data_IF_087461863679
#
_entry.id   IF_087461863679
#
_cell.length_a   1.000
_cell.length_b   1.000
_cell.length_c   1.000
_cell.angle_alpha   90.00
_cell.angle_beta   90.00
_cell.angle_gamma   90.00
#
_symmetry.space_group_name_H-M   'P 1'
#
loop_
_entity.id
_entity.type
_entity.pdbx_description
1 polymer ?
#
# COMPACT_ATOMS: atom_id res chain seq x y z
N UNK A 1 -26.00 -34.55 11.64
CA UNK A 1 -25.49 -33.01 12.59
C UNK A 1 -25.55 -33.43 14.02
N UNK A 2 -24.38 -33.62 14.75
CA UNK A 2 -24.93 -33.24 16.26
C UNK A 2 -25.50 -32.22 17.20
N UNK A 3 -26.91 -32.14 17.65
CA UNK A 3 -27.22 -30.41 18.20
C UNK A 3 -26.05 -30.32 19.04
N UNK A 4 -25.82 -29.39 18.77
CA UNK A 4 -24.86 -27.66 20.24
C UNK A 4 -25.33 -28.23 21.28
N UNK A 5 -24.91 -28.30 22.92
CA UNK A 5 -25.48 -28.60 23.36
C UNK A 5 -25.84 -26.73 23.97
N UNK A 6 -27.18 -26.47 24.81
CA UNK A 6 -27.34 -25.61 24.94
C UNK A 6 -26.40 -24.54 25.47
N UNK A 7 -25.54 -24.82 26.64
CA UNK A 7 -24.57 -24.00 27.15
C UNK A 7 -23.71 -23.60 26.07
N UNK A 8 -23.46 -24.07 25.05
CA UNK A 8 -22.35 -23.79 23.82
C UNK A 8 -23.07 -22.81 23.56
N UNK A 9 -24.49 -22.71 22.61
CA UNK A 9 -25.20 -21.41 22.27
C UNK A 9 -25.29 -20.30 23.27
N UNK A 10 -25.08 -20.76 24.19
CA UNK A 10 -24.61 -19.19 25.31
C UNK A 10 -23.49 -18.82 25.66
N UNK A 11 -22.46 -19.49 25.15
CA UNK A 11 -20.99 -19.40 25.00
C UNK A 11 -20.49 -18.93 23.92
N UNK A 12 -21.10 -19.03 22.63
CA UNK A 12 -20.88 -18.38 21.32
C UNK A 12 -20.95 -16.68 20.86
N UNK A 13 -21.96 -16.23 21.17
CA UNK A 13 -21.99 -14.60 21.19
C UNK A 13 -21.16 -13.74 21.68
N UNK A 14 -20.62 -14.56 23.15
CA UNK A 14 -20.06 -13.77 24.53
C UNK A 14 -18.33 -14.12 23.56
N UNK A 15 -18.16 -15.08 23.26
CA UNK A 15 -17.01 -15.14 22.37
C UNK A 15 -16.57 -14.12 21.21
N UNK A 16 -17.76 -13.94 20.53
CA UNK A 16 -17.74 -13.39 19.00
C UNK A 16 -18.31 -12.05 19.66
N UNK A 17 -18.29 -11.30 20.90
CA UNK A 17 -18.31 -9.90 21.23
C UNK A 17 -16.47 -9.34 21.43
N UNK A 18 -15.94 -10.75 22.27
CA UNK A 18 -14.58 -10.41 22.71
C UNK A 18 -13.53 -10.46 21.85
N UNK A 19 -13.99 -10.89 20.66
CA UNK A 19 -12.85 -10.85 19.50
C UNK A 19 -13.43 -10.10 18.17
N UNK A 20 -14.39 -9.49 18.34
CA UNK A 20 -15.29 -8.35 17.16
C UNK A 20 -15.89 -8.98 16.17
N UNK A 21 -16.19 -10.19 16.21
CA UNK A 21 -16.72 -10.84 15.38
C UNK A 21 -18.20 -10.85 15.38
N UNK A 22 -18.72 -11.39 14.70
CA UNK A 22 -20.63 -11.12 14.40
C UNK A 22 -21.20 -11.98 15.42
N UNK A 23 -21.33 -11.06 16.31
CA UNK A 23 -22.15 -11.96 17.48
C UNK A 23 -23.38 -12.86 17.46
N UNK A 24 -24.33 -11.63 16.36
CA UNK A 24 -25.73 -11.87 15.79
C UNK A 24 -26.22 -12.81 15.30
N UNK A 25 -26.54 -14.64 14.95
CA UNK A 25 -27.04 -15.14 13.95
C UNK A 25 -26.91 -14.60 12.42
N UNK A 26 -26.64 -14.37 11.91
CA UNK A 26 -26.29 -13.45 10.59
C UNK A 26 -26.87 -14.91 9.58
N UNK A 27 -27.70 -14.23 8.54
CA UNK A 27 -28.00 -14.80 7.04
C UNK A 27 -26.80 -15.19 6.31
N UNK A 28 -26.42 -16.02 5.68
CA UNK A 28 -24.83 -16.40 4.96
C UNK A 28 -25.05 -15.32 3.68
N UNK A 29 -25.81 -14.59 3.08
CA UNK A 29 -25.75 -13.68 1.94
C UNK A 29 -25.26 -12.47 2.84
N UNK A 30 -25.57 -12.10 3.86
CA UNK A 30 -25.00 -10.93 4.75
C UNK A 30 -23.62 -11.24 5.46
N UNK A 31 -23.27 -12.23 5.41
CA UNK A 31 -21.85 -12.34 5.83
C UNK A 31 -20.69 -11.79 4.50
N UNK A 32 -21.03 -11.86 3.50
CA UNK A 32 -20.74 -11.23 2.51
C UNK A 32 -20.40 -10.11 2.52
N UNK A 33 -20.92 -8.93 3.30
CA UNK A 33 -20.71 -7.40 3.66
C UNK A 33 -19.67 -7.13 4.42
N UNK A 34 -19.82 -8.21 5.78
CA UNK A 34 -18.53 -8.06 6.13
C UNK A 34 -17.26 -8.71 5.54
N UNK A 35 -17.36 -9.43 4.81
CA UNK A 35 -15.93 -9.55 4.17
C UNK A 35 -15.86 -8.84 2.99
N UNK A 36 -16.35 -8.04 2.75
CA UNK A 36 -16.20 -6.68 1.59
C UNK A 36 -15.29 -5.37 2.23
N UNK A 37 -16.12 -5.25 3.54
CA UNK A 37 -15.62 -4.53 4.18
C UNK A 37 -13.94 -4.86 4.84
N UNK A 38 -13.84 -6.37 5.27
CA UNK A 38 -12.66 -6.85 5.76
C UNK A 38 -11.69 -6.64 4.96
N UNK A 39 -11.36 -6.69 3.75
CA UNK A 39 -10.51 -6.73 2.48
C UNK A 39 -10.44 -5.59 2.23
N UNK A 40 -9.09 -5.61 2.82
CA UNK A 40 -8.20 -3.92 2.85
C UNK A 40 -7.91 -3.67 1.37
N UNK A 41 -7.95 -3.03 0.57
CA UNK A 41 -6.99 -3.15 -1.00
C UNK A 41 -5.67 -2.72 -0.48
N UNK A 42 -4.71 -3.53 -1.31
CA UNK A 42 -3.60 -3.69 -0.99
C UNK A 42 -2.57 -2.28 -1.58
N UNK A 43 -2.00 -1.33 -0.94
CA UNK A 43 -0.96 -0.86 -1.35
C UNK A 43 0.43 -1.34 -2.58
N UNK A 44 -0.53 -1.32 -3.59
CA UNK A 44 0.74 -2.30 -4.74
C UNK A 44 2.15 -2.26 -5.53
N UNK A 45 1.68 -0.25 -5.35
CA UNK A 45 3.07 0.46 -5.45
C UNK A 45 3.39 1.04 -3.97
N UNK A 46 4.64 1.24 -3.48
CA UNK A 46 5.23 2.09 -3.14
C UNK A 46 4.58 3.70 -3.41
N UNK A 47 4.65 4.69 -2.33
CA UNK A 47 4.25 6.02 -2.80
C UNK A 47 6.18 6.50 -3.12
N UNK A 48 5.96 6.47 -4.56
CA UNK A 48 6.75 6.90 -5.10
C UNK A 48 8.00 8.06 -4.56
N UNK A 49 6.74 9.25 -4.66
CA UNK A 49 7.30 10.74 -4.10
C UNK A 49 8.19 10.67 -2.70
N UNK A 50 7.57 9.67 -2.02
CA UNK A 50 8.51 9.82 -0.88
C UNK A 50 9.76 9.21 -0.75
N UNK A 51 10.42 8.75 -1.74
CA UNK A 51 11.67 8.31 -2.57
C UNK A 51 12.18 9.16 -2.67
N UNK A 52 11.87 9.85 -4.31
CA UNK A 52 12.46 11.17 -4.85
C UNK A 52 12.58 12.12 -4.72
N UNK A 53 11.69 12.93 -3.74
CA UNK A 53 12.19 13.88 -3.74
C UNK A 53 12.62 14.26 -2.60
N UNK A 54 13.07 13.17 -1.77
CA UNK A 54 14.26 13.16 -0.42
C UNK A 54 15.88 12.89 -1.51
N UNK A 55 15.55 11.73 -2.22
CA UNK A 55 17.06 11.78 -3.26
C UNK A 55 17.41 12.87 -4.17
N UNK A 56 16.33 13.75 -4.65
CA UNK A 56 16.69 14.63 -4.89
C UNK A 56 17.42 15.93 -4.58
N UNK A 57 17.04 16.42 -2.54
CA UNK A 57 17.02 17.04 -1.82
C UNK A 57 18.58 16.13 -1.67
N UNK A 58 19.21 15.48 -1.49
CA UNK A 58 20.25 14.95 -0.43
C UNK A 58 21.76 14.43 -1.75
N UNK A 59 21.00 14.66 -3.13
CA UNK A 59 21.47 15.11 -4.57
C UNK A 59 21.91 16.35 -4.44
N UNK A 60 20.94 17.90 -4.03
CA UNK A 60 21.70 18.63 -4.38
C UNK A 60 22.43 19.34 -3.12
N UNK A 61 22.61 18.58 -1.83
CA UNK A 61 23.05 18.89 -0.53
C UNK A 61 24.64 18.19 -0.56
N UNK A 62 24.91 17.24 -1.86
CA UNK A 62 26.18 16.49 -1.75
C UNK A 62 26.17 15.35 -0.92
N UNK A 63 25.22 14.90 -0.32
CA UNK A 63 24.85 14.06 0.69
C UNK A 63 24.75 12.33 -0.08
N UNK A 64 23.98 12.25 -1.56
CA UNK A 64 23.95 11.15 -2.45
C UNK A 64 24.33 11.45 -3.80
N UNK A 65 24.75 10.79 -4.35
CA UNK A 65 25.35 10.55 -5.30
C UNK A 65 24.39 10.12 -6.50
N UNK A 66 23.54 10.43 -7.48
CA UNK A 66 22.73 9.41 -8.69
C UNK A 66 23.78 9.33 -9.67
N UNK A 67 24.62 8.44 -10.08
CA UNK A 67 24.76 7.95 -11.50
C UNK A 67 24.14 8.45 -12.28
N UNK A 68 22.86 7.52 -12.74
CA UNK A 68 21.88 7.78 -13.53
C UNK A 68 21.43 9.27 -13.83
N UNK A 69 20.67 10.07 -13.00
CA UNK A 69 20.79 11.38 -13.08
C UNK A 69 21.76 12.54 -13.81
N UNK A 70 23.46 11.83 -13.28
CA UNK A 70 24.61 12.40 -13.46
C UNK A 70 24.44 12.12 -15.51
N UNK A 71 24.36 10.88 -15.80
CA UNK A 71 24.60 10.47 -17.10
C UNK A 71 23.46 11.08 -17.94
N UNK A 72 22.29 11.12 -17.48
CA UNK A 72 21.47 12.04 -18.14
C UNK A 72 21.67 13.77 -18.70
N UNK A 73 22.25 14.06 -17.47
CA UNK A 73 22.30 15.36 -17.30
C UNK A 73 23.75 15.65 -18.65
N UNK A 74 24.67 14.91 -18.67
CA UNK A 74 25.69 14.57 -19.70
C UNK A 74 25.26 14.53 -20.80
N UNK A 75 24.10 13.67 -21.08
CA UNK A 75 23.76 14.05 -22.61
C UNK A 75 23.04 15.03 -23.08
N UNK A 76 22.05 15.42 -22.37
CA UNK A 76 21.55 16.85 -22.39
C UNK A 76 22.26 18.38 -23.10
N UNK A 77 23.31 18.23 -21.99
CA UNK A 77 24.26 19.18 -22.34
C UNK A 77 25.24 18.85 -23.44
N UNK A 78 25.24 17.99 -23.90
CA UNK A 78 25.69 17.06 -25.03
C UNK A 78 24.83 17.74 -26.63
N UNK A 79 23.36 17.06 -26.32
CA UNK A 79 22.55 17.77 -27.65
C UNK A 79 23.03 19.11 -27.39
N UNK A 80 22.90 19.89 -25.92
CA UNK A 80 22.46 21.55 -26.30
C UNK A 80 23.84 22.14 -27.37
N UNK A 81 25.24 21.39 -26.66
CA UNK A 81 26.28 21.97 -27.14
C UNK A 81 26.48 21.78 -29.40
N UNK A 82 25.71 20.77 -29.33
CA UNK A 82 25.52 19.94 -31.15
C UNK A 82 24.46 20.82 -31.79
N UNK A 83 23.58 21.25 -31.27
CA UNK A 83 22.14 22.36 -31.22
C UNK A 83 22.86 23.91 -31.42
N UNK A 84 23.36 24.21 -30.83
CA UNK A 84 24.40 25.66 -30.70
C UNK A 84 25.24 25.48 -31.58
N UNK A 85 26.11 24.72 -32.02
CA UNK A 85 27.06 24.57 -32.86
C UNK A 85 26.45 24.45 -34.07
N UNK A 86 25.11 24.23 -34.45
CA UNK A 86 24.48 24.25 -36.02
C UNK A 86 23.59 25.62 -36.09
N UNK A 87 24.00 26.34 -35.50
CA UNK A 87 23.23 27.84 -34.99
C UNK A 87 24.12 28.74 -35.92
#
# INVERSE_FOLDING_TARGET
MSSLSERALHVSPLSAHLFGEVARPTDSKSMKVVKLFGEQLLNWYPNHNTYLAPMETLQFLGLYRDEHQDFRDEQMKGEEKRAAKMK
#
